data_IF_717522068532
#
_entry.id   IF_717522068532
#
_cell.length_a   1.000
_cell.length_b   1.000
_cell.length_c   1.000
_cell.angle_alpha   90.00
_cell.angle_beta   90.00
_cell.angle_gamma   90.00
#
_symmetry.space_group_name_H-M   'P 1'
#
loop_
_entity.id
_entity.type
_entity.pdbx_description
1 polymer ?
#
# COMPACT_ATOMS: atom_id res chain seq x y z
N UNK A 1 -27.90 -0.98 15.30
CA UNK A 1 -26.73 -0.48 14.20
C UNK A 1 -25.83 -0.87 14.29
N UNK A 2 -24.99 -0.78 15.31
CA UNK A 2 -23.82 -1.36 15.89
C UNK A 2 -23.30 -3.25 15.42
N UNK A 3 -23.97 -3.98 15.31
CA UNK A 3 -23.72 -5.37 15.09
C UNK A 3 -23.41 -5.49 13.55
N UNK A 4 -24.24 -4.84 12.62
CA UNK A 4 -23.73 -5.01 11.15
C UNK A 4 -22.29 -4.41 10.59
N UNK A 5 -21.79 -3.52 11.34
CA UNK A 5 -20.54 -2.84 10.95
C UNK A 5 -19.33 -3.83 11.90
N UNK A 6 -19.46 -4.79 12.63
CA UNK A 6 -18.46 -5.41 13.45
C UNK A 6 -18.61 -6.92 12.09
N UNK A 7 -19.80 -7.08 12.08
CA UNK A 7 -19.75 -8.62 10.92
C UNK A 7 -19.37 -7.91 10.03
N UNK A 8 -19.24 -6.72 9.20
CA UNK A 8 -18.54 -6.72 7.60
C UNK A 8 -16.96 -6.64 7.88
N UNK A 9 -16.35 -6.13 8.55
CA UNK A 9 -14.80 -6.01 9.31
C UNK A 9 -14.53 -7.33 9.52
N UNK A 10 -15.29 -8.26 10.39
CA UNK A 10 -14.35 -9.80 10.42
C UNK A 10 -14.84 -10.43 9.06
N UNK A 11 -15.95 -10.29 8.52
CA UNK A 11 -15.98 -10.44 6.83
C UNK A 11 -14.67 -10.06 6.35
N UNK A 12 -13.95 -9.21 5.95
CA UNK A 12 -13.14 -8.62 5.59
C UNK A 12 -11.54 -9.25 5.84
N UNK A 13 -11.54 -9.27 7.34
CA UNK A 13 -10.23 -9.92 7.79
C UNK A 13 -10.16 -11.44 7.45
N UNK A 14 -11.76 -12.10 7.63
CA UNK A 14 -11.68 -13.42 7.00
C UNK A 14 -11.78 -13.44 5.62
N UNK A 15 -11.74 -12.57 4.52
CA UNK A 15 -11.48 -12.66 3.48
C UNK A 15 -10.06 -12.46 3.04
N UNK A 16 -9.63 -11.73 3.42
CA UNK A 16 -7.89 -11.52 3.31
C UNK A 16 -7.12 -13.02 3.93
N UNK A 17 -7.83 -13.37 5.52
CA UNK A 17 -7.01 -14.71 5.38
C UNK A 17 -7.46 -15.89 4.68
N UNK A 18 -8.74 -15.86 4.09
CA UNK A 18 -9.17 -16.84 2.95
C UNK A 18 -8.60 -16.42 1.52
N UNK A 19 -7.81 -15.50 1.00
CA UNK A 19 -6.64 -15.33 0.12
C UNK A 19 -5.39 -15.77 0.27
N UNK A 20 -5.39 -15.72 1.81
CA UNK A 20 -3.44 -16.10 2.02
C UNK A 20 -3.69 -17.42 2.56
N UNK A 21 -5.05 -18.34 2.88
CA UNK A 21 -4.83 -19.66 3.42
C UNK A 21 -5.36 -20.64 2.68
N UNK A 22 -5.81 -20.61 1.38
CA UNK A 22 -6.25 -21.55 0.95
C UNK A 22 -4.86 -22.15 0.00
N UNK A 23 -3.44 -21.50 -0.67
CA UNK A 23 -2.79 -22.38 -1.30
C UNK A 23 -1.36 -22.95 -0.94
N UNK A 24 -1.38 -23.11 0.24
CA UNK A 24 -0.44 -24.11 0.86
C UNK A 24 -0.01 -25.42 0.50
N UNK A 25 -0.80 -25.62 -0.25
CA UNK A 25 -0.98 -27.17 -0.67
C UNK A 25 -0.40 -27.90 -2.34
N UNK A 26 -0.58 -27.02 -3.56
CA UNK A 26 -0.24 -26.83 -4.61
C UNK A 26 0.97 -26.71 -5.41
N UNK A 27 1.95 -25.76 -4.44
CA UNK A 27 3.17 -25.66 -5.23
C UNK A 27 4.84 -26.82 -5.01
N UNK A 28 4.15 -28.21 -4.61
CA UNK A 28 5.70 -28.86 -4.36
C UNK A 28 5.94 -29.97 -5.72
N UNK A 29 5.30 -29.49 -6.90
CA UNK A 29 5.51 -30.07 -8.21
C UNK A 29 6.42 -29.33 -8.97
N UNK A 30 6.28 -28.44 -9.30
CA UNK A 30 7.23 -27.70 -9.88
C UNK A 30 8.98 -27.33 -9.67
N UNK A 31 9.76 -28.09 -9.45
CA UNK A 31 11.04 -27.49 -9.11
C UNK A 31 11.96 -27.05 -10.10
N UNK A 32 11.48 -28.09 -11.21
CA UNK A 32 12.90 -28.03 -12.37
C UNK A 32 12.90 -27.39 -13.66
N UNK A 33 11.65 -26.08 -13.61
CA UNK A 33 12.20 -25.28 -14.52
C UNK A 33 12.87 -23.96 -13.90
N UNK A 34 14.46 -23.91 -13.57
CA UNK A 34 14.95 -22.74 -13.45
C UNK A 34 15.24 -21.86 -14.04
N UNK A 35 14.22 -21.64 -13.93
CA UNK A 35 14.43 -19.57 -15.29
C UNK A 35 14.79 -18.63 -13.49
N UNK A 36 16.05 -18.43 -13.92
CA UNK A 36 16.45 -17.10 -13.55
C UNK A 36 16.00 -16.16 -13.53
N UNK A 37 15.21 -16.66 -12.42
CA UNK A 37 13.70 -15.27 -11.54
C UNK A 37 14.95 -14.78 -11.38
N UNK A 38 15.68 -13.21 -11.97
CA UNK A 38 16.20 -12.45 -11.18
C UNK A 38 15.25 -11.35 -10.15
N UNK A 39 16.13 -11.83 -8.87
CA UNK A 39 15.40 -11.48 -7.53
C UNK A 39 15.13 -9.75 -7.40
N UNK A 40 13.76 -9.87 -7.80
CA UNK A 40 13.85 -8.23 -7.57
C UNK A 40 12.85 -7.47 -6.65
N UNK A 41 13.55 -6.90 -5.81
CA UNK A 41 13.38 -6.45 -4.34
C UNK A 41 13.36 -4.54 -5.10
N UNK A 42 12.16 -3.85 -5.21
CA UNK A 42 12.03 -3.06 -5.18
C UNK A 42 11.94 -1.65 -4.02
N UNK A 43 12.74 -0.71 -4.55
CA UNK A 43 12.50 0.37 -3.05
C UNK A 43 11.84 1.71 -4.26
N UNK A 44 10.51 1.90 -3.35
CA UNK A 44 10.13 3.33 -3.66
C UNK A 44 10.72 4.29 -2.24
N UNK A 45 10.87 5.47 -2.60
CA UNK A 45 11.06 6.96 -2.10
C UNK A 45 10.19 7.79 -2.93
N UNK A 46 9.38 8.18 -1.88
CA UNK A 46 8.44 9.11 -2.11
C UNK A 46 8.42 10.43 -1.11
N UNK A 47 7.98 11.42 -2.06
CA UNK A 47 7.49 12.94 -1.77
C UNK A 47 5.94 12.99 -1.60
N UNK A 48 5.58 14.22 -0.71
CA UNK A 48 3.89 14.20 -1.55
C UNK A 48 3.67 15.58 -0.61
N UNK A 49 2.22 15.88 -0.61
CA UNK A 49 1.14 16.36 0.38
C UNK A 49 0.14 15.23 1.17
N UNK A 50 0.57 15.64 2.14
CA UNK A 50 -0.93 14.98 2.80
C UNK A 50 -1.91 15.62 3.06
N UNK A 51 -3.32 15.14 3.00
CA UNK A 51 -4.61 15.84 3.57
C UNK A 51 -4.55 16.79 2.42
N UNK A 52 -4.25 16.98 1.14
CA UNK A 52 -4.33 18.34 0.45
C UNK A 52 -5.48 18.74 0.16
N UNK A 53 -6.63 18.12 0.54
CA UNK A 53 -8.18 18.31 0.01
C UNK A 53 -8.85 19.35 1.76
N UNK A 54 -7.95 19.31 2.84
CA UNK A 54 -7.74 19.96 4.01
C UNK A 54 -7.35 21.30 4.17
N UNK A 55 -7.50 22.40 3.93
CA UNK A 55 -6.63 23.54 3.92
C UNK A 55 -5.62 23.61 5.63
N UNK A 56 -6.91 23.10 6.45
CA UNK A 56 -5.95 23.45 7.70
C UNK A 56 -4.94 22.55 8.22
N UNK A 57 -4.89 21.13 7.46
CA UNK A 57 -3.74 20.24 8.19
C UNK A 57 -2.91 19.64 7.21
N UNK A 58 -2.73 20.43 5.82
CA UNK A 58 -2.10 20.15 5.02
C UNK A 58 -0.14 20.03 5.30
N UNK A 59 0.10 19.35 4.96
CA UNK A 59 1.38 19.08 5.56
C UNK A 59 2.09 18.24 4.39
N UNK A 60 3.62 18.44 4.07
CA UNK A 60 4.66 17.98 3.46
C UNK A 60 4.63 16.44 4.12
N UNK A 61 4.80 15.41 2.99
CA UNK A 61 5.67 13.74 3.75
C UNK A 61 6.62 13.42 2.64
N UNK A 62 7.05 12.71 3.51
CA UNK A 62 8.41 11.94 2.86
C UNK A 62 8.32 10.28 3.90
N UNK A 63 8.24 9.60 2.28
CA UNK A 63 8.62 8.54 2.88
C UNK A 63 9.33 7.17 2.18
N UNK A 64 9.42 6.24 2.49
CA UNK A 64 10.02 4.76 1.91
C UNK A 64 9.25 3.49 1.93
N UNK A 65 9.07 2.70 0.57
CA UNK A 65 8.29 1.40 0.45
C UNK A 65 8.87 0.79 -0.08
N UNK A 66 9.09 -0.75 0.42
CA UNK A 66 10.03 -1.94 0.38
C UNK A 66 8.76 -3.01 -0.32
N UNK A 67 9.07 -3.32 -1.53
CA UNK A 67 8.46 -4.70 -2.23
C UNK A 67 9.18 -5.73 -2.35
N UNK A 68 8.60 -6.59 -1.85
CA UNK A 68 9.20 -7.46 -2.32
C UNK A 68 8.88 -8.67 -3.08
N UNK A 69 9.01 -8.54 -4.53
CA UNK A 69 8.19 -9.46 -5.32
C UNK A 69 8.79 -11.00 -5.22
N UNK A 70 10.03 -11.93 -5.12
CA UNK A 70 10.07 -13.11 -4.71
C UNK A 70 9.02 -13.73 -4.12
N UNK A 71 8.22 -13.02 -3.02
CA UNK A 71 7.23 -13.16 -2.03
C UNK A 71 5.74 -12.98 -2.97
N UNK A 72 5.23 -13.54 -3.85
CA UNK A 72 4.17 -13.20 -4.32
C UNK A 72 2.54 -14.21 -4.44
N UNK A 73 1.31 -13.89 -4.90
CA UNK A 73 0.66 -15.04 -5.00
C UNK A 73 -0.33 -14.42 -6.27
N UNK A 74 -0.11 -15.62 -7.42
CA UNK A 74 -0.83 -15.55 -7.93
C UNK A 74 -3.05 -15.37 -7.33
N UNK A 75 -3.56 -14.30 -7.90
CA UNK A 75 -4.63 -14.59 -7.25
C UNK A 75 -5.73 -14.11 -8.83
N UNK A 76 -7.33 -13.73 -8.82
CA UNK A 76 -7.78 -13.01 -9.90
C UNK A 76 -7.89 -11.60 -10.04
N UNK A 77 -7.07 -11.27 -9.40
CA UNK A 77 -6.69 -9.86 -9.81
C UNK A 77 -5.57 -9.71 -10.00
N UNK A 78 -4.84 -10.59 -10.17
CA UNK A 78 -3.29 -11.02 -10.63
C UNK A 78 -2.32 -10.93 -9.85
N UNK A 79 -0.70 -10.67 -9.93
CA UNK A 79 -0.09 -10.98 -9.05
C UNK A 79 0.37 -10.31 -8.04
N UNK A 80 -0.40 -10.47 -6.29
CA UNK A 80 -0.43 -9.96 -5.76
C UNK A 80 1.23 -10.27 -4.88
N UNK A 81 1.97 -8.68 -4.54
CA UNK A 81 3.11 -9.01 -3.92
C UNK A 81 2.79 -8.03 -2.36
N UNK A 82 3.34 -8.55 -1.45
CA UNK A 82 3.58 -7.88 -0.13
C UNK A 82 4.60 -6.54 -0.19
N UNK A 83 4.25 -5.48 0.00
CA UNK A 83 4.74 -4.08 0.60
C UNK A 83 4.65 -3.98 1.99
N UNK A 84 5.75 -3.08 2.54
CA UNK A 84 6.23 -2.73 3.93
C UNK A 84 6.80 -1.24 3.61
N UNK A 85 6.31 -0.20 4.19
CA UNK A 85 6.71 1.08 4.27
C UNK A 85 6.11 1.90 5.58
N UNK A 86 6.40 3.13 4.82
CA UNK A 86 6.37 4.42 5.92
C UNK A 86 6.31 5.59 5.87
N UNK A 87 5.99 6.79 6.24
CA UNK A 87 5.97 8.12 6.07
C UNK A 87 5.88 9.31 7.26
N UNK A 88 6.29 9.80 7.23
CA UNK A 88 6.40 11.14 8.36
C UNK A 88 6.49 12.67 7.34
N UNK A 89 5.10 13.28 7.96
CA UNK A 89 4.76 14.21 8.02
C UNK A 89 5.59 15.54 8.74
N UNK A 90 6.02 16.98 8.28
CA UNK A 90 6.89 17.86 8.78
C UNK A 90 5.48 18.72 10.24
N UNK A 91 4.60 18.04 9.86
CA UNK A 91 3.59 18.16 11.16
C UNK A 91 3.82 17.20 12.41
N UNK A 92 4.71 16.48 12.18
CA UNK A 92 5.10 15.18 12.88
C UNK A 92 3.96 13.68 12.53
N UNK A 93 3.22 13.77 12.33
CA UNK A 93 2.21 12.47 11.97
C UNK A 93 3.16 11.72 11.05
N UNK A 94 3.11 10.21 11.51
CA UNK A 94 3.63 9.39 11.12
C UNK A 94 2.71 7.78 11.06
N UNK A 95 3.27 7.00 9.66
CA UNK A 95 2.36 6.13 9.28
C UNK A 95 3.13 5.00 8.85
N UNK A 96 3.07 3.93 9.72
CA UNK A 96 4.15 2.34 9.35
C UNK A 96 2.69 1.90 8.89
N UNK A 97 3.36 0.46 8.23
CA UNK A 97 1.93 -0.03 7.32
C UNK A 97 3.02 -1.22 6.56
N UNK A 98 1.98 -2.35 6.74
CA UNK A 98 2.07 -3.59 5.63
C UNK A 98 0.79 -3.44 4.96
N UNK A 99 1.37 -4.43 3.82
CA UNK A 99 -0.02 -4.91 3.18
C UNK A 99 0.44 -5.62 1.67
N UNK A 100 -0.14 -5.52 0.60
CA UNK A 100 0.03 -5.93 -0.73
C UNK A 100 -0.94 -4.78 -1.75
N UNK A 101 0.36 -4.80 -3.39
CA UNK A 101 -0.07 -4.87 -4.09
C UNK A 101 -0.11 -5.26 -5.66
N UNK A 102 -0.05 -4.99 -6.73
CA UNK A 102 -0.38 -6.06 -7.97
C UNK A 102 -0.19 -4.89 -8.82
N UNK A 103 0.86 -5.54 -9.78
CA UNK A 103 0.63 -4.44 -11.03
C UNK A 103 0.57 -4.85 -12.47
N UNK A 104 -0.21 -4.02 -13.30
CA UNK A 104 -0.79 -3.73 -14.63
C UNK A 104 0.30 -3.11 -15.56
N UNK A 105 1.16 -3.47 -15.76
CA UNK A 105 1.42 -2.75 -17.34
C UNK A 105 0.97 -2.94 -18.48
N UNK A 106 0.64 -1.78 -18.85
CA UNK A 106 -0.08 -0.59 -19.99
C UNK A 106 0.84 -0.05 -20.63
N UNK A 107 1.70 -1.02 -21.79
CA UNK A 107 2.62 -0.26 -22.67
C UNK A 107 3.65 -0.03 -21.86
N UNK A 108 3.95 1.28 -21.76
CA UNK A 108 5.13 2.13 -20.90
C UNK A 108 4.64 2.38 -19.79
N UNK A 109 3.23 2.23 -19.30
CA UNK A 109 2.86 2.86 -17.75
C UNK A 109 2.68 1.62 -17.12
N UNK A 110 3.15 1.77 -15.88
CA UNK A 110 2.28 0.56 -14.57
C UNK A 110 1.54 1.24 -14.21
N UNK A 111 0.55 0.69 -14.02
CA UNK A 111 -0.43 0.81 -13.26
C UNK A 111 -0.58 -0.12 -11.83
N UNK A 112 -0.42 0.66 -10.66
CA UNK A 112 -0.34 0.00 -9.34
C UNK A 112 -0.64 -0.05 -8.29
N UNK A 113 -2.34 -0.50 -7.82
CA UNK A 113 -3.06 -0.52 -6.90
C UNK A 113 -2.25 -0.84 -5.63
N UNK A 114 -2.49 -0.35 -4.39
CA UNK A 114 -2.49 -1.25 -3.12
C UNK A 114 -3.07 -1.16 -1.60
N UNK A 115 -3.24 -1.82 -1.13
CA UNK A 115 -4.20 -2.16 0.21
C UNK A 115 -3.37 -1.69 1.42
N UNK A 116 -3.00 -0.93 2.43
CA UNK A 116 -2.07 -1.38 3.60
C UNK A 116 -2.65 -0.64 4.62
N UNK A 117 -2.92 -1.72 5.60
CA UNK A 117 -3.60 -1.13 6.88
C UNK A 117 -1.94 -0.82 7.87
N UNK A 118 -2.08 -0.08 8.45
CA UNK A 118 -1.09 0.51 9.09
C UNK A 118 -1.12 1.18 10.57
N UNK A 119 -0.31 1.15 11.25
CA UNK A 119 -0.26 2.14 12.42
C UNK A 119 0.02 3.19 12.28
N UNK A 120 -1.19 4.73 12.33
CA UNK A 120 -0.76 6.24 12.55
C UNK A 120 -1.04 6.55 13.93
N UNK A 121 0.33 7.57 13.83
CA UNK A 121 0.49 8.14 15.23
C UNK A 121 0.12 9.94 14.21
N UNK A 122 -0.61 10.41 14.77
CA UNK A 122 -0.98 12.32 14.58
C UNK A 122 0.28 13.28 14.54
N UNK A 123 0.90 13.27 15.49
CA UNK A 123 1.68 14.03 16.02
C UNK A 123 0.79 15.60 16.53
N UNK A 124 1.72 16.67 15.76
CA UNK A 124 0.97 17.69 15.85
C UNK A 124 -0.09 17.95 14.29
N UNK A 125 -0.29 17.27 13.78
CA UNK A 125 -0.56 16.99 12.16
C UNK A 125 -2.38 16.57 12.77
N UNK A 126 -3.02 16.05 11.52
CA UNK A 126 -4.28 15.35 11.66
C UNK A 126 -4.63 14.18 12.02
N UNK A 127 -5.68 14.48 13.60
CA UNK A 127 -5.98 13.53 13.97
C UNK A 127 -6.71 12.14 12.90
N UNK A 128 -6.91 11.61 12.71
CA UNK A 128 -7.58 10.32 12.25
C UNK A 128 -8.63 9.63 12.71
N UNK A 129 -8.64 9.88 14.18
CA UNK A 129 -9.79 9.15 15.08
C UNK A 129 -9.51 7.87 15.19
N UNK A 130 -8.25 7.37 14.88
CA UNK A 130 -8.22 5.78 15.51
C UNK A 130 -6.56 5.42 14.89
N UNK A 131 -5.49 4.99 16.00
CA UNK A 131 -4.37 4.18 15.35
C UNK A 131 -4.19 3.47 14.52
N UNK A 132 -5.20 2.34 13.78
CA UNK A 132 -5.03 1.72 13.19
C UNK A 132 -5.63 2.27 11.89
N UNK A 133 -5.16 2.55 10.84
CA UNK A 133 -5.90 2.88 9.57
C UNK A 133 -5.43 2.02 8.21
N UNK A 134 -6.32 2.34 7.00
CA UNK A 134 -6.21 1.69 6.05
C UNK A 134 -5.79 2.80 4.76
N UNK A 135 -4.96 2.36 4.44
CA UNK A 135 -4.45 2.96 3.04
C UNK A 135 -4.89 2.24 1.75
N UNK A 136 -5.65 3.17 0.92
CA UNK A 136 -5.57 2.92 -0.22
C UNK A 136 -5.21 3.35 -1.45
N UNK A 137 -4.49 2.96 -2.56
CA UNK A 137 -3.41 4.01 -3.59
C UNK A 137 -3.64 3.29 -4.42
N UNK A 138 -3.69 4.56 -5.48
CA UNK A 138 -3.05 4.12 -6.91
C UNK A 138 -1.97 4.70 -7.44
N UNK A 139 -0.89 3.96 -7.67
CA UNK A 139 0.41 4.60 -8.94
C UNK A 139 0.53 4.50 -10.17
N UNK A 140 0.73 5.56 -10.63
CA UNK A 140 0.92 5.80 -12.19
C UNK A 140 2.38 5.72 -12.46
N UNK A 141 3.56 4.67 -13.19
CA UNK A 141 4.38 4.91 -13.17
C UNK A 141 5.23 4.86 -14.79
N UNK A 142 6.25 5.00 -15.16
CA UNK A 142 6.90 5.11 -16.42
C UNK A 142 8.33 4.61 -16.02
N UNK A 143 8.82 3.67 -17.18
CA UNK A 143 10.55 3.69 -17.10
C UNK A 143 10.84 4.88 -17.19
N UNK A 144 12.35 5.17 -16.67
CA UNK A 144 12.73 5.99 -16.87
C UNK A 144 14.25 6.21 -17.55
N UNK A 145 15.28 4.26 -16.71
CA UNK A 145 16.23 3.97 -17.31
C UNK A 145 16.49 2.76 -16.59
N UNK A 146 17.41 1.92 -16.89
CA UNK A 146 17.88 0.49 -16.32
C UNK A 146 17.09 0.43 -14.74
N UNK A 147 16.21 -0.35 -14.33
CA UNK A 147 15.50 -0.54 -13.23
C UNK A 147 14.81 0.36 -12.53
N UNK A 148 14.68 1.63 -13.27
CA UNK A 148 14.09 2.56 -12.33
C UNK A 148 13.00 3.37 -13.10
N UNK A 149 11.84 3.65 -12.00
CA UNK A 149 10.67 4.14 -12.57
C UNK A 149 10.28 5.57 -11.33
N UNK A 150 10.21 6.43 -12.58
CA UNK A 150 8.93 7.45 -12.06
C UNK A 150 8.06 7.43 -11.60
N UNK A 151 7.12 8.03 -11.10
CA UNK A 151 5.60 7.76 -10.82
C UNK A 151 5.29 9.15 -10.31
N UNK A 152 3.85 9.07 -9.86
CA UNK A 152 2.52 9.36 -9.11
C UNK A 152 1.89 8.65 -8.63
N UNK A 153 1.68 9.00 -7.38
CA UNK A 153 0.56 8.38 -6.73
C UNK A 153 -0.70 9.39 -5.80
N UNK A 154 -2.35 8.78 -5.53
CA UNK A 154 -2.98 8.89 -5.10
C UNK A 154 -3.45 8.18 -4.04
N UNK A 155 -3.04 8.77 -2.64
CA UNK A 155 -4.43 7.59 -1.59
C UNK A 155 -5.34 7.83 -0.59
N UNK A 156 -6.05 7.49 -0.38
CA UNK A 156 -7.19 7.92 0.96
C UNK A 156 -6.86 7.07 1.90
N UNK A 157 -6.73 7.56 3.01
CA UNK A 157 -6.30 6.86 4.40
C UNK A 157 -7.87 7.23 4.69
N UNK A 158 -7.96 6.33 5.97
CA UNK A 158 -8.98 6.05 6.99
C UNK A 158 -9.54 4.77 7.88
N UNK A 159 -10.19 5.06 8.79
CA UNK A 159 -10.27 4.00 9.74
C UNK A 159 -10.97 3.18 9.65
N UNK A 160 -11.80 3.17 8.59
CA UNK A 160 -12.98 2.36 8.53
C UNK A 160 -14.39 2.22 9.39
N UNK A 161 -14.18 3.40 9.97
CA UNK A 161 -14.98 3.69 11.33
C UNK A 161 -14.95 2.42 12.41
N UNK A 162 -14.01 2.97 12.88
CA UNK A 162 -13.25 1.89 14.05
C UNK A 162 -13.53 2.64 14.68
N UNK A 163 -12.91 3.99 14.89
CA UNK A 163 -13.14 4.96 15.60
C UNK A 163 -14.49 5.61 16.47
N UNK A 164 -14.28 6.78 17.02
CA UNK A 164 -15.81 7.40 17.18
C UNK A 164 -15.59 8.18 15.83
N UNK A 165 -14.94 9.17 14.92
CA UNK A 165 -14.93 10.04 13.75
C UNK A 165 -13.60 9.13 12.65
N UNK A 166 -14.04 9.32 11.81
CA UNK A 166 -13.37 8.98 10.76
C UNK A 166 -13.26 10.23 9.42
N UNK A 167 -12.74 10.97 9.70
CA UNK A 167 -12.71 11.57 8.79
C UNK A 167 -11.75 11.95 7.76
N UNK A 168 -10.53 10.87 7.60
CA UNK A 168 -9.97 10.35 6.29
C UNK A 168 -8.67 11.65 6.30
N UNK A 169 -8.02 10.94 5.27
CA UNK A 169 -6.78 11.97 4.71
C UNK A 169 -6.57 11.27 3.18
N UNK A 170 -6.42 12.53 2.05
CA UNK A 170 -6.45 12.64 0.75
C UNK A 170 -4.83 12.95 0.26
N UNK A 171 -4.16 11.90 -0.21
CA UNK A 171 -2.63 12.55 -0.42
C UNK A 171 -2.42 12.32 -1.94
N UNK A 172 -1.71 13.24 -2.48
CA UNK A 172 -0.69 12.78 -3.43
C UNK A 172 0.97 12.98 -3.16
N UNK A 173 1.16 11.60 -4.21
CA UNK A 173 3.10 11.40 -3.95
C UNK A 173 3.44 11.79 -5.59
N UNK A 174 5.19 11.72 -5.79
CA UNK A 174 5.96 12.12 -6.18
C UNK A 174 7.03 10.33 -5.97
N UNK A 175 7.04 9.46 -6.72
CA UNK A 175 7.32 8.57 -6.64
C UNK A 175 8.79 8.37 -7.53
N UNK A 176 9.95 8.10 -6.48
CA UNK A 176 10.52 7.08 -7.36
C UNK A 176 11.65 5.78 -6.84
N UNK A 177 10.64 4.73 -7.86
CA UNK A 177 11.00 3.46 -7.62
C UNK A 177 12.72 2.47 -8.17
N UNK A 178 13.35 1.74 -7.39
CA UNK A 178 14.41 1.48 -8.02
C UNK A 178 14.69 -0.04 -7.60
N UNK A 179 14.55 -1.19 -8.71
CA UNK A 179 14.58 -2.29 -8.10
C UNK A 179 16.27 -2.57 -8.61
N UNK A 180 16.28 -3.83 -7.36
CA UNK A 180 17.84 -4.00 -7.42
C UNK A 180 17.83 -5.87 -7.27
#
# INVERSE_FOLDING_TARGET
MERIKLNTFVLLIAFLFLLFGYTTISNAENLNEKSKEEKNTEFNLYTGMFDFSDDGKRSNLFGIEHQNEELFRNTFLGKLSPITGGFFTEAGATYLYTGVQTEYELGRLNFTPSFTPGYYDSGDGKDLGHALEFKSEVQLSVDLFDNSHLGMSYNHISNASLGKDNPGANSYMFNFLKQF
#
